data_IF_687525374049
#
_entry.id   IF_687525374049
#
_cell.length_a   1.000
_cell.length_b   1.000
_cell.length_c   1.000
_cell.angle_alpha   90.00
_cell.angle_beta   90.00
_cell.angle_gamma   90.00
#
_symmetry.space_group_name_H-M   'P 1'
#
loop_
_entity.id
_entity.type
_entity.pdbx_description
1 polymer ?
#
# COMPACT_ATOMS: atom_id res chain seq x y z
N UNK A 1 -38.13 9.11 49.49
CA UNK A 1 -37.42 9.16 48.48
C UNK A 1 -35.63 8.43 48.72
N UNK A 2 -35.03 7.61 48.03
CA UNK A 2 -34.41 6.71 48.43
C UNK A 2 -32.80 7.94 48.54
N UNK A 3 -31.96 7.56 49.78
CA UNK A 3 -30.77 7.58 49.10
C UNK A 3 -30.21 6.06 49.50
N UNK A 4 -29.08 5.57 48.74
CA UNK A 4 -29.23 4.41 49.43
C UNK A 4 -27.49 4.11 48.38
N UNK A 5 -26.68 4.06 49.58
CA UNK A 5 -25.16 3.77 48.63
C UNK A 5 -24.87 2.72 48.28
N UNK A 6 -24.78 2.46 47.04
CA UNK A 6 -23.58 1.55 45.89
C UNK A 6 -22.71 1.08 46.39
N UNK A 7 -22.15 0.96 47.50
CA UNK A 7 -20.73 -0.37 48.10
C UNK A 7 -21.07 -1.24 47.60
N UNK A 8 -20.12 -1.48 46.65
CA UNK A 8 -19.44 -2.68 46.27
C UNK A 8 -18.16 -3.01 46.14
N UNK A 9 -17.48 -3.73 47.12
CA UNK A 9 -16.11 -4.37 47.21
C UNK A 9 -15.79 -5.04 46.23
N UNK A 10 -14.83 -4.85 45.33
CA UNK A 10 -14.24 -5.45 44.63
C UNK A 10 -13.25 -6.62 45.11
N UNK A 11 -13.95 -8.11 45.48
CA UNK A 11 -12.94 -8.89 45.69
C UNK A 11 -11.56 -9.19 44.97
N UNK A 12 -10.50 -8.89 46.05
CA UNK A 12 -8.77 -9.56 45.80
C UNK A 12 -9.09 -10.77 45.20
N UNK A 13 -8.16 -10.98 43.92
CA UNK A 13 -8.19 -12.18 43.40
C UNK A 13 -6.68 -12.72 43.58
N UNK A 14 -6.79 -13.79 44.60
CA UNK A 14 -5.91 -15.02 44.97
C UNK A 14 -4.76 -14.54 44.37
N UNK A 15 -3.51 -14.26 44.73
CA UNK A 15 -1.88 -14.61 45.25
C UNK A 15 -2.04 -16.16 45.08
N UNK A 16 -1.82 -16.96 44.24
CA UNK A 16 -1.58 -18.84 44.12
C UNK A 16 -1.06 -19.33 43.13
N UNK A 17 0.13 -19.92 43.35
CA UNK A 17 0.75 -20.71 42.68
C UNK A 17 1.94 -20.69 42.27
N UNK A 18 3.07 -20.71 43.02
CA UNK A 18 4.62 -21.58 42.92
C UNK A 18 4.06 -22.98 41.64
N UNK A 19 4.66 -22.61 40.34
CA UNK A 19 4.77 -23.45 39.49
C UNK A 19 6.10 -23.17 38.53
N UNK A 20 7.56 -24.11 39.10
CA UNK A 20 8.26 -23.90 38.16
C UNK A 20 8.30 -24.66 36.69
N UNK A 21 7.39 -24.09 35.99
CA UNK A 21 7.49 -24.34 34.64
C UNK A 21 8.58 -23.83 33.99
N UNK A 22 9.36 -24.75 33.47
CA UNK A 22 10.79 -24.87 33.05
C UNK A 22 10.38 -23.67 31.56
N UNK A 23 10.56 -22.44 31.61
CA UNK A 23 10.04 -21.66 30.24
C UNK A 23 11.48 -22.02 29.58
N UNK A 24 11.04 -23.31 28.77
CA UNK A 24 11.91 -23.58 27.77
C UNK A 24 11.76 -22.52 26.76
N UNK A 25 13.19 -21.46 26.95
CA UNK A 25 13.14 -20.52 25.72
C UNK A 25 13.88 -21.10 24.74
N UNK A 26 12.66 -20.98 23.82
CA UNK A 26 12.49 -21.36 22.46
C UNK A 26 13.99 -20.54 22.10
N UNK A 27 15.22 -20.91 21.12
CA UNK A 27 16.22 -20.24 20.67
C UNK A 27 15.74 -19.76 19.20
N UNK A 28 14.35 -18.79 19.70
CA UNK A 28 13.71 -17.77 18.26
C UNK A 28 15.48 -17.37 17.67
N UNK A 29 16.08 -17.90 16.96
CA UNK A 29 17.47 -17.78 16.44
C UNK A 29 17.28 -17.08 15.22
N UNK A 30 17.77 -15.85 15.46
CA UNK A 30 17.76 -15.03 14.47
C UNK A 30 17.11 -14.77 13.22
N UNK A 31 15.47 -14.77 13.43
CA UNK A 31 14.99 -14.94 12.35
C UNK A 31 14.42 -13.29 12.54
N UNK A 32 14.70 -12.48 11.22
CA UNK A 32 14.02 -11.06 10.82
C UNK A 32 12.73 -10.55 11.15
N UNK A 33 12.46 -9.84 11.58
CA UNK A 33 11.36 -9.30 12.24
C UNK A 33 9.94 -9.20 11.32
N UNK A 34 9.72 -9.88 11.34
CA UNK A 34 8.81 -9.40 9.78
C UNK A 34 7.94 -8.53 9.16
N UNK A 35 7.73 -7.31 10.08
CA UNK A 35 7.07 -5.80 9.92
C UNK A 35 8.84 -5.15 9.69
N UNK A 36 9.90 -5.17 9.78
CA UNK A 36 11.24 -4.93 9.45
C UNK A 36 10.93 -5.15 7.88
N UNK A 37 10.59 -6.32 7.29
CA UNK A 37 10.67 -6.88 6.06
C UNK A 37 9.95 -6.12 5.35
N UNK A 38 8.43 -5.77 6.06
CA UNK A 38 6.97 -5.51 5.60
C UNK A 38 7.63 -3.55 5.41
N UNK A 39 8.04 -3.32 6.09
CA UNK A 39 8.32 -1.82 5.72
C UNK A 39 9.39 -1.62 4.76
N UNK A 40 10.13 -2.89 4.45
CA UNK A 40 11.60 -2.23 3.04
C UNK A 40 10.50 -2.50 2.13
N UNK A 41 9.73 -3.52 1.91
CA UNK A 41 8.75 -3.77 1.07
C UNK A 41 7.91 -2.66 0.80
N UNK A 42 7.20 -2.39 1.58
CA UNK A 42 5.97 -0.81 1.67
C UNK A 42 6.89 0.74 1.47
N UNK A 43 8.17 0.75 1.91
CA UNK A 43 8.53 1.86 1.38
C UNK A 43 9.14 1.45 -0.50
N UNK A 44 9.46 0.57 -0.79
CA UNK A 44 9.56 0.22 -2.09
C UNK A 44 8.88 0.87 -3.15
N UNK A 45 7.18 -0.02 -2.81
CA UNK A 45 6.17 -0.01 -3.24
C UNK A 45 5.49 1.69 -3.23
N UNK A 46 5.72 2.10 -2.06
CA UNK A 46 5.61 3.25 -2.19
C UNK A 46 6.38 4.61 -2.95
N UNK A 47 7.71 4.67 -3.09
CA UNK A 47 8.60 5.08 -3.92
C UNK A 47 8.37 4.41 -5.82
N UNK A 48 7.94 3.18 -6.08
CA UNK A 48 7.47 3.42 -7.31
C UNK A 48 6.26 3.52 -7.26
N UNK A 49 5.40 3.44 -6.88
CA UNK A 49 4.25 4.50 -6.96
C UNK A 49 4.10 5.63 -6.95
N UNK A 50 4.79 6.51 -6.01
CA UNK A 50 5.32 7.94 -6.55
C UNK A 50 6.05 7.96 -7.69
N UNK A 51 6.94 7.57 -8.32
CA UNK A 51 7.71 7.55 -9.31
C UNK A 51 7.19 7.33 -10.59
N UNK A 52 5.76 6.47 -10.42
CA UNK A 52 4.83 6.25 -11.73
C UNK A 52 3.62 7.52 -11.78
N UNK A 53 3.37 7.70 -10.59
CA UNK A 53 2.21 8.78 -10.46
C UNK A 53 2.97 10.50 -11.15
N UNK A 54 4.49 10.65 -10.82
CA UNK A 54 4.88 11.77 -11.55
C UNK A 54 4.90 11.41 -13.20
N UNK A 55 5.25 10.19 -13.88
CA UNK A 55 5.34 10.07 -15.18
C UNK A 55 3.71 9.54 -15.61
N UNK A 56 2.50 9.41 -15.13
CA UNK A 56 0.96 9.70 -15.49
C UNK A 56 0.80 11.19 -15.36
N UNK A 57 1.33 11.86 -14.53
CA UNK A 57 0.68 13.36 -14.63
C UNK A 57 1.70 14.15 -16.28
N UNK A 58 3.15 13.80 -16.67
CA UNK A 58 3.57 14.31 -17.05
C UNK A 58 2.74 13.68 -18.54
N UNK A 59 2.46 12.71 -18.70
CA UNK A 59 1.51 12.21 -20.19
C UNK A 59 0.38 12.51 -20.18
N UNK A 60 0.09 13.05 -18.79
CA UNK A 60 -1.49 13.70 -18.88
C UNK A 60 -1.49 14.55 -19.62
N UNK A 61 -0.80 15.78 -19.07
CA UNK A 61 0.21 17.02 -19.12
C UNK A 61 -0.18 16.97 -20.87
N UNK A 62 0.39 16.31 -21.44
CA UNK A 62 0.99 16.04 -22.87
C UNK A 62 -0.48 15.95 -23.45
N UNK A 63 -1.22 14.69 -23.26
CA UNK A 63 -2.44 13.97 -23.60
C UNK A 63 -3.38 15.47 -24.20
N UNK A 64 -3.26 16.61 -22.63
CA UNK A 64 -4.24 17.24 -22.64
C UNK A 64 -3.80 18.64 -24.10
N UNK A 65 -2.40 18.40 -24.30
CA UNK A 65 -2.16 19.59 -24.95
C UNK A 65 -1.54 19.45 -26.10
N UNK A 66 -2.13 18.13 -26.99
CA UNK A 66 -1.75 17.31 -27.93
C UNK A 66 -2.95 17.88 -29.32
N UNK A 67 -2.23 17.92 -30.43
CA UNK A 67 -3.47 17.80 -31.78
C UNK A 67 -4.31 16.43 -32.21
N UNK A 68 -5.57 16.35 -32.57
CA UNK A 68 -6.38 15.09 -32.85
C UNK A 68 -5.96 13.73 -33.08
N UNK A 69 -4.03 13.95 -34.01
CA UNK A 69 -3.47 12.54 -34.05
C UNK A 69 -2.61 12.27 -32.58
N UNK A 70 -1.85 13.01 -32.47
CA UNK A 70 -1.02 12.84 -31.61
C UNK A 70 -1.95 13.04 -29.84
N UNK A 71 -2.76 13.57 -29.71
CA UNK A 71 -4.13 13.05 -28.76
C UNK A 71 -3.94 11.76 -28.74
N UNK A 72 -4.63 11.03 -29.35
CA UNK A 72 -4.81 9.25 -29.26
C UNK A 72 -3.73 8.92 -28.97
N UNK A 73 -2.49 8.99 -29.24
CA UNK A 73 -1.40 7.85 -29.33
C UNK A 73 -0.86 8.67 -28.14
N UNK A 74 -0.89 9.67 -27.23
CA UNK A 74 -0.72 10.17 -26.14
C UNK A 74 -1.70 9.88 -25.21
N UNK A 75 -3.09 9.69 -25.30
CA UNK A 75 -4.16 9.35 -24.51
C UNK A 75 -3.71 7.42 -24.39
N UNK A 76 -2.94 6.86 -25.24
CA UNK A 76 -2.78 5.47 -24.94
C UNK A 76 -1.71 5.07 -24.09
N UNK A 77 -0.54 6.34 -24.06
CA UNK A 77 0.64 6.04 -22.87
C UNK A 77 0.03 6.94 -21.85
N UNK A 78 -0.59 7.01 -22.00
CA UNK A 78 -1.26 8.22 -20.35
C UNK A 78 -2.01 7.16 -19.98
N UNK A 79 -3.17 5.99 -20.25
CA UNK A 79 -3.94 5.31 -20.33
C UNK A 79 -2.79 3.92 -19.49
N UNK A 80 -1.89 3.73 -20.04
CA UNK A 80 -0.68 2.63 -19.86
C UNK A 80 -0.17 3.19 -18.59
N UNK A 81 0.21 4.44 -17.95
CA UNK A 81 0.83 5.39 -17.24
C UNK A 81 -0.08 5.47 -15.62
N UNK A 82 -1.52 5.49 -16.31
CA UNK A 82 -2.40 5.69 -14.96
C UNK A 82 -2.19 4.12 -14.79
N UNK A 83 -3.13 2.98 -15.06
CA UNK A 83 -2.64 1.89 -14.74
C UNK A 83 -1.76 0.82 -14.33
N UNK A 84 -0.28 1.62 -14.37
CA UNK A 84 0.50 1.41 -14.07
C UNK A 84 1.13 1.56 -12.81
N UNK A 85 0.45 2.85 -11.99
CA UNK A 85 0.49 3.60 -11.45
C UNK A 85 -0.50 3.27 -10.42
N UNK A 86 -1.83 2.77 -10.62
CA UNK A 86 -2.88 2.32 -10.23
C UNK A 86 -2.52 0.79 -9.18
N UNK A 87 -1.51 -0.07 -10.42
CA UNK A 87 -1.26 -1.18 -9.88
C UNK A 87 -0.30 -1.09 -8.53
N UNK A 88 0.84 0.09 -8.84
CA UNK A 88 1.95 0.09 -8.03
C UNK A 88 1.11 0.59 -6.96
N UNK A 89 0.24 1.43 -6.36
CA UNK A 89 -0.21 2.17 -5.46
C UNK A 89 -1.05 0.70 -4.64
N UNK A 90 -1.82 0.39 -5.21
CA UNK A 90 -2.63 -1.09 -4.67
C UNK A 90 -1.34 -2.05 -3.88
N UNK A 91 -0.05 -2.35 -4.81
CA UNK A 91 0.85 -2.93 -4.20
C UNK A 91 1.13 -2.71 -2.80
N UNK A 92 1.14 -1.54 -2.38
CA UNK A 92 1.40 -0.55 -1.48
C UNK A 92 0.01 -0.81 -0.38
N UNK A 93 -0.84 -0.44 -0.49
CA UNK A 93 -2.07 -1.06 0.01
C UNK A 93 -2.52 -2.04 0.41
N UNK A 94 -2.11 -3.53 -0.36
CA UNK A 94 -1.69 -4.97 -0.14
C UNK A 94 -0.70 -4.88 1.23
N UNK A 95 -0.01 -4.38 1.21
CA UNK A 95 1.35 -4.40 2.48
C UNK A 95 0.76 -3.96 3.90
N UNK A 96 -0.15 -2.93 3.95
CA UNK A 96 -1.14 -2.16 4.52
C UNK A 96 -1.86 -3.02 5.01
N UNK A 97 -2.92 -4.01 4.27
CA UNK A 97 -3.95 -4.75 4.86
C UNK A 97 -3.01 -5.88 5.19
N UNK A 98 -1.89 -6.35 5.43
CA UNK A 98 -1.23 -7.79 6.26
C UNK A 98 -0.98 -6.67 7.15
N UNK A 99 -0.52 -5.49 7.24
CA UNK A 99 -0.04 -5.20 8.49
C UNK A 99 -0.37 -5.41 10.10
N UNK A 100 -1.83 -5.38 9.88
CA UNK A 100 -2.74 -5.87 11.44
C UNK A 100 -1.99 -7.31 11.69
N UNK A 101 -1.69 -8.00 10.91
CA UNK A 101 -1.81 -9.57 11.28
C UNK A 101 -0.38 -9.83 11.01
N UNK A 102 0.50 -9.39 10.70
CA UNK A 102 2.18 -9.45 11.08
C UNK A 102 2.08 -9.35 12.01
N UNK A 103 2.67 -10.34 13.07
CA UNK A 103 3.19 -9.84 14.86
C UNK A 103 4.50 -9.66 14.55
N UNK A 104 5.00 -8.50 15.27
CA UNK A 104 6.23 -7.69 15.53
C UNK A 104 6.72 -8.49 16.36
N UNK A 105 8.27 -8.74 16.63
CA UNK A 105 8.94 -10.00 17.80
C UNK A 105 10.34 -9.11 18.62
N UNK A 106 10.08 -8.10 18.16
CA UNK A 106 10.77 -7.04 18.80
C UNK A 106 10.32 -5.36 18.56
N UNK A 107 10.68 -4.20 19.45
CA UNK A 107 10.25 -2.81 19.71
C UNK A 107 10.68 -2.53 17.93
N UNK A 108 11.47 -2.75 17.52
CA UNK A 108 11.93 -2.26 15.97
C UNK A 108 10.99 -2.23 15.62
N UNK A 109 10.27 -4.39 15.45
CA UNK A 109 9.36 -4.43 14.55
C UNK A 109 7.63 -3.84 14.80
N UNK A 110 7.35 -2.90 16.19
CA UNK A 110 6.44 -2.20 16.57
C UNK A 110 7.20 -1.07 15.63
N UNK A 111 8.06 -0.58 16.20
CA UNK A 111 8.16 1.11 15.77
C UNK A 111 8.26 1.10 13.97
N UNK A 112 8.77 -0.31 13.20
CA UNK A 112 8.02 -0.49 11.71
C UNK A 112 6.79 -0.36 11.21
N UNK A 113 6.14 -0.96 11.90
CA UNK A 113 4.45 -1.12 12.10
C UNK A 113 3.66 0.39 12.36
N UNK A 114 4.55 1.17 13.02
CA UNK A 114 3.99 2.87 12.81
C UNK A 114 4.56 3.58 11.78
N UNK A 115 5.81 3.25 11.47
CA UNK A 115 6.27 3.70 10.39
C UNK A 115 5.47 3.98 8.96
N UNK A 116 5.09 2.41 8.72
CA UNK A 116 3.99 2.57 7.76
C UNK A 116 2.50 3.53 7.86
N UNK A 117 2.68 2.63 9.32
CA UNK A 117 0.35 4.08 9.17
C UNK A 117 1.36 5.23 8.97
N UNK A 118 2.30 5.88 9.62
CA UNK A 118 2.42 7.46 9.63
C UNK A 118 2.75 7.71 8.27
N UNK A 119 3.79 6.64 7.27
CA UNK A 119 3.77 7.12 6.59
C UNK A 119 2.98 6.58 4.94
N UNK A 120 2.04 6.01 5.40
CA UNK A 120 0.82 5.35 4.40
C UNK A 120 -0.40 6.65 3.84
N UNK A 121 0.55 7.55 4.52
CA UNK A 121 -0.43 9.08 4.23
C UNK A 121 -0.57 9.58 3.07
N UNK A 122 -1.79 9.39 1.91
CA UNK A 122 -1.85 10.50 1.39
C UNK A 122 -3.44 10.91 1.05
N UNK A 123 -4.30 10.91 2.17
CA UNK A 123 -5.50 10.88 1.95
C UNK A 123 -6.32 10.94 3.34
N UNK A 124 -5.25 11.55 4.47
CA UNK A 124 -6.00 11.98 5.66
C UNK A 124 -6.30 13.59 4.90
N UNK A 125 -7.46 13.98 5.37
CA UNK A 125 -7.99 14.97 5.17
C UNK A 125 -7.54 15.79 5.99
N UNK A 126 -6.96 15.43 7.31
CA UNK A 126 -6.13 16.62 8.11
C UNK A 126 -5.27 15.84 9.62
N UNK A 127 -3.99 15.70 8.88
CA UNK A 127 -3.43 15.01 9.68
C UNK A 127 -2.96 15.45 11.50
N UNK A 128 -4.07 16.52 11.50
CA UNK A 128 -3.59 17.33 13.06
C UNK A 128 -5.25 16.90 13.56
N UNK A 129 -5.87 15.92 13.06
CA UNK A 129 -6.99 15.09 13.73
C UNK A 129 -5.94 14.09 14.40
N UNK A 130 -7.35 13.58 15.51
CA UNK A 130 -7.16 12.50 16.62
C UNK A 130 -7.86 11.19 15.58
N UNK A 131 -7.09 10.27 15.49
CA UNK A 131 -5.38 10.17 16.55
C UNK A 131 -4.11 10.33 16.05
N UNK A 132 -3.51 11.10 14.81
CA UNK A 132 -2.38 11.21 14.36
C UNK A 132 -1.57 11.74 15.02
N UNK A 133 -1.72 12.82 15.87
CA UNK A 133 -0.80 13.28 16.83
C UNK A 133 -0.04 12.32 18.05
N UNK A 134 -1.07 11.74 18.39
CA UNK A 134 -0.85 10.52 19.21
C UNK A 134 -0.11 9.20 18.61
N UNK A 135 -0.71 9.30 17.58
CA UNK A 135 0.12 7.87 16.98
C UNK A 135 2.12 8.53 16.84
N UNK A 136 2.24 9.52 16.21
CA UNK A 136 3.45 10.63 15.71
C UNK A 136 4.51 10.69 17.27
N UNK A 137 3.28 11.06 18.43
CA UNK A 137 4.01 11.04 19.41
C UNK A 137 4.68 9.60 19.66
N UNK A 138 3.56 8.99 19.87
CA UNK A 138 4.29 7.61 20.12
C UNK A 138 5.41 6.57 19.56
N UNK A 139 5.54 7.18 18.01
CA UNK A 139 6.37 6.62 17.23
C UNK A 139 7.51 7.36 17.82
N UNK A 140 7.80 8.25 17.94
CA UNK A 140 8.76 9.32 18.22
C UNK A 140 9.68 8.62 19.38
N UNK A 141 8.44 8.84 20.61
CA UNK A 141 9.27 8.20 21.99
C UNK A 141 9.81 6.36 21.96
N UNK A 142 9.03 5.67 21.15
CA UNK A 142 9.72 4.13 20.66
C UNK A 142 11.17 4.65 20.08
N UNK A 143 11.20 5.60 18.94
CA UNK A 143 12.62 5.63 18.41
C UNK A 143 13.46 5.66 19.45
N UNK A 144 13.25 6.74 20.34
CA UNK A 144 14.31 7.55 21.54
C UNK A 144 14.87 6.00 22.04
N UNK A 145 13.92 4.89 22.31
CA UNK A 145 14.10 4.06 23.50
C UNK A 145 14.31 3.05 23.25
N UNK A 146 14.05 2.27 21.59
CA UNK A 146 14.37 0.91 20.63
C UNK A 146 15.16 1.10 19.59
N UNK A 147 15.15 2.85 19.25
CA UNK A 147 16.16 2.91 17.93
C UNK A 147 14.93 3.28 16.62
N UNK A 148 16.06 3.43 15.90
CA UNK A 148 15.39 3.85 14.61
C UNK A 148 15.61 2.49 13.62
N UNK A 149 14.74 2.33 12.87
CA UNK A 149 14.95 1.18 11.57
C UNK A 149 15.69 2.05 10.39
N UNK A 150 16.92 1.55 10.13
CA UNK A 150 17.53 2.26 8.89
C UNK A 150 16.96 2.28 7.59
N UNK A 151 16.09 3.33 7.16
CA UNK A 151 15.90 3.99 5.98
C UNK A 151 16.84 3.63 4.64
N UNK A 152 16.87 2.41 4.27
CA UNK A 152 18.14 2.60 3.12
C UNK A 152 16.72 2.62 2.27
N UNK A 153 17.56 3.77 1.20
CA UNK A 153 16.69 4.11 -0.44
C UNK A 153 16.89 3.15 -0.74
N UNK A 154 15.61 2.80 -1.55
CA UNK A 154 15.69 1.33 -2.49
C UNK A 154 16.67 1.65 -3.95
N UNK A 155 17.41 0.89 -4.46
CA UNK A 155 18.64 0.80 -5.28
C UNK A 155 17.59 1.26 -6.43
N UNK A 156 17.91 2.70 -7.29
CA UNK A 156 17.39 2.74 -8.51
C UNK A 156 17.32 1.68 -9.29
N UNK A 157 17.83 0.34 -9.43
CA UNK A 157 18.01 -0.33 -10.67
C UNK A 157 17.14 -1.01 -10.50
N UNK A 158 16.39 -1.49 -9.21
CA UNK A 158 15.37 -1.96 -8.71
C UNK A 158 14.30 -1.09 -8.70
N UNK A 159 14.30 0.00 -8.61
CA UNK A 159 13.29 0.57 -9.14
C UNK A 159 12.82 0.68 -10.18
N UNK A 160 13.65 1.36 -11.38
CA UNK A 160 13.51 1.05 -12.86
C UNK A 160 13.01 -0.68 -13.03
N UNK A 161 13.18 -1.59 -12.37
CA UNK A 161 13.03 -2.72 -12.86
C UNK A 161 11.46 -2.98 -12.76
N UNK A 162 11.20 -2.35 -11.28
CA UNK A 162 9.60 -2.36 -10.90
C UNK A 162 8.83 -1.83 -11.72
N UNK A 163 9.14 -1.03 -11.80
CA UNK A 163 8.56 0.37 -12.83
C UNK A 163 8.20 -0.37 -14.19
N UNK A 164 9.23 -0.87 -15.12
CA UNK A 164 9.06 -1.17 -15.84
C UNK A 164 7.89 -2.95 -15.94
N UNK A 165 8.21 -3.54 -14.84
CA UNK A 165 7.23 -4.59 -14.49
C UNK A 165 5.98 -3.94 -14.65
N UNK A 166 5.71 -3.30 -13.76
CA UNK A 166 4.09 -2.50 -13.98
C UNK A 166 3.96 -1.71 -15.25
N UNK A 167 4.43 -1.16 -16.04
CA UNK A 167 4.34 -0.48 -17.18
C UNK A 167 4.26 -2.02 -17.98
N UNK A 168 4.59 -3.08 -18.35
CA UNK A 168 4.60 -4.21 -19.42
C UNK A 168 3.21 -4.67 -18.65
N UNK A 169 2.79 -5.11 -17.36
CA UNK A 169 1.15 -5.60 -16.73
C UNK A 169 -0.30 -4.33 -16.82
N UNK A 170 0.61 -3.08 -17.00
CA UNK A 170 -0.63 -2.09 -17.99
C UNK A 170 -0.67 -1.97 -19.12
N UNK A 171 0.49 -2.56 -19.60
CA UNK A 171 0.01 -2.20 -21.58
C UNK A 171 -0.74 -3.81 -21.96
N UNK A 172 -0.21 -4.62 -21.21
CA UNK A 172 -1.02 -5.83 -21.51
C UNK A 172 -2.82 -5.88 -21.06
N UNK A 173 -3.42 -4.91 -20.01
CA UNK A 173 -4.33 -4.56 -19.45
C UNK A 173 -5.22 -3.86 -20.67
N UNK A 174 -4.12 -2.19 -20.57
CA UNK A 174 -4.77 -1.68 -21.66
C UNK A 174 -4.91 -2.24 -22.89
N UNK A 175 -4.34 -2.72 -23.58
CA UNK A 175 -4.61 -3.82 -24.79
C UNK A 175 -5.40 -4.56 -24.84
N UNK A 176 -5.97 -5.25 -23.99
CA UNK A 176 -6.92 -6.53 -23.33
C UNK A 176 -8.08 -5.46 -23.77
N UNK A 177 -8.17 -4.44 -23.07
CA UNK A 177 -9.61 -3.52 -22.66
C UNK A 177 -9.90 -2.95 -23.86
N UNK A 178 -8.96 -2.82 -24.87
CA UNK A 178 -9.70 -2.03 -26.48
C UNK A 178 -9.88 -3.40 -27.21
N UNK A 179 -9.49 -4.72 -27.22
CA UNK A 179 -9.60 -5.73 -27.86
C UNK A 179 -11.14 -6.39 -27.42
N UNK A 180 -11.55 -5.70 -25.93
CA UNK A 180 -13.06 -5.95 -25.50
C UNK A 180 -14.08 -4.94 -26.39
N UNK A 181 -13.34 -4.07 -26.43
CA UNK A 181 -14.39 -2.51 -26.69
C UNK A 181 -14.38 -2.89 -28.18
N UNK A 182 -13.69 -3.51 -28.88
CA UNK A 182 -14.13 -3.32 -31.01
C UNK A 182 -15.29 -4.40 -30.57
N UNK A 183 -16.39 -4.28 -31.44
CA UNK A 183 -17.50 -5.29 -31.66
C UNK A 183 -16.98 -6.10 -32.32
N UNK A 184 -17.05 -7.32 -33.21
CA UNK A 184 -17.58 -8.78 -33.54
C UNK A 184 -17.39 -7.80 -35.16
N UNK A 185 -16.47 -7.62 -35.84
CA UNK A 185 -16.70 -7.44 -37.19
C UNK A 185 -17.24 -8.58 -37.54
N UNK A 186 -18.43 -8.95 -37.93
CA UNK A 186 -19.21 -10.13 -39.05
C UNK A 186 -20.81 -9.12 -39.13
N UNK A 187 -21.02 -8.34 -39.61
CA UNK A 187 -21.82 -8.83 -40.91
C UNK A 187 -21.38 -8.35 -42.49
N UNK A 188 -21.80 -9.00 -43.24
CA UNK A 188 -20.98 -9.19 -44.71
C UNK A 188 -22.13 -8.11 -45.08
N UNK A 189 -21.89 -6.88 -46.00
CA UNK A 189 -22.82 -6.36 -47.06
C UNK A 189 -22.78 -7.34 -48.32
N UNK A 190 -24.69 -7.70 -47.64
CA UNK A 190 -25.56 -7.79 -49.20
C UNK A 190 -26.01 -6.98 -49.63
N UNK A 191 -24.72 -6.86 -50.65
CA UNK A 191 -25.36 -5.95 -51.83
C UNK A 191 -26.79 -6.71 -52.78
N UNK A 192 -27.64 -6.73 -52.39
CA UNK A 192 -29.02 -6.59 -52.78
C UNK A 192 -29.02 -5.73 -54.60
N UNK A 193 -28.05 -6.40 -55.49
CA UNK A 193 -28.46 -6.26 -56.65
C UNK A 193 -29.43 -7.32 -57.19
N UNK A 194 -30.45 -7.09 -57.60
CA UNK A 194 -31.13 -7.32 -59.08
C UNK A 194 -32.59 -7.30 -59.00
N UNK A 195 -33.03 -6.11 -60.17
CA UNK A 195 -34.34 -6.88 -60.69
C UNK A 195 -35.76 -7.46 -60.07
N UNK A 196 -36.66 -6.31 -60.07
CA UNK A 196 -37.74 -6.47 -61.38
C UNK A 196 -38.39 -4.84 -61.17
#
# INVERSE_FOLDING_TARGET
MADSDNSTTLSSVTLGGSGEGTVKASPHSDEADPPLELLRDWLRAQHVSQVLCRFQQRLETRALGAGRAASREAKVGYSIAYQAEVEAATSALKIQDRLPRTRAHSLLGVVAKLEIIVGADRDIDDPTEFPWPHIESILRDLKEIAGSVPFERPDRSIVQADCRRYQARAADLVSLEKHAAEPPFGEQSAAGTDAE
#
